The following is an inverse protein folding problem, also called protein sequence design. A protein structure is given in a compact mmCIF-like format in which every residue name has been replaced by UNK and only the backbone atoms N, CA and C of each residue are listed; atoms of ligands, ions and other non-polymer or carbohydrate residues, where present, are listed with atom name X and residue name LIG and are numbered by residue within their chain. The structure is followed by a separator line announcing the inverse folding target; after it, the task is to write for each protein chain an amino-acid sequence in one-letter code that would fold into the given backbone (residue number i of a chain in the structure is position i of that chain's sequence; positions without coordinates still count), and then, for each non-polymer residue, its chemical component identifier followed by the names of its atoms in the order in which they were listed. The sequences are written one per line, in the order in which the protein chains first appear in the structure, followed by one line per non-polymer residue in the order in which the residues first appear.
data_IF_921859297856
#
_entry.id   IF_921859297856
#
_cell.length_a   1.000
_cell.length_b   1.000
_cell.length_c   1.000
_cell.angle_alpha   90.00
_cell.angle_beta   90.00
_cell.angle_gamma   90.00
#
_symmetry.space_group_name_H-M   'P 1'
#
loop_
_entity.id
_entity.type
_entity.pdbx_description
1 polymer ?
#
# COMPACT_ATOMS: atom_id res chain seq x y z
N UNK A 1 27.01 19.48 6.42
CA UNK A 1 26.16 18.74 7.04
C UNK A 1 24.94 18.65 5.52
N UNK A 2 24.83 17.04 4.85
CA UNK A 2 24.11 17.05 4.02
C UNK A 2 22.03 17.55 4.37
N UNK A 3 21.84 18.46 3.74
CA UNK A 3 20.15 18.35 3.99
C UNK A 3 19.66 17.17 3.32
N UNK A 4 19.01 16.77 4.61
CA UNK A 4 17.89 15.47 3.64
C UNK A 4 16.81 15.72 2.86
N UNK A 5 16.84 14.71 1.98
CA UNK A 5 16.30 15.00 0.77
C UNK A 5 14.69 15.50 1.29
N UNK A 6 14.32 16.71 0.81
CA UNK A 6 12.78 17.06 0.82
C UNK A 6 11.53 15.52 1.15
N UNK A 7 10.75 15.66 1.90
CA UNK A 7 9.58 13.82 1.63
C UNK A 7 9.13 14.03 0.36
N UNK A 8 8.84 12.91 -0.12
CA UNK A 8 7.88 12.87 -1.48
C UNK A 8 6.86 13.21 -1.00
N UNK A 9 5.81 13.86 -1.37
CA UNK A 9 5.01 14.54 -1.12
C UNK A 9 3.54 13.63 -1.91
N UNK A 10 2.50 12.85 -0.71
CA UNK A 10 2.13 11.65 -1.33
C UNK A 10 0.27 12.00 -1.41
N UNK A 11 -0.61 12.33 -2.57
CA UNK A 11 -1.45 11.61 -2.45
C UNK A 11 -2.19 10.02 -1.72
N UNK A 12 -3.04 10.23 -1.13
CA UNK A 12 -3.64 8.56 -0.82
C UNK A 12 -5.04 9.25 -1.34
N UNK A 13 -5.26 7.67 -1.80
CA UNK A 13 -6.64 7.52 -2.27
C UNK A 13 -7.60 6.46 -2.01
N UNK A 14 -8.74 6.74 -1.26
CA UNK A 14 -9.42 5.33 -0.95
C UNK A 14 -9.22 5.60 0.71
N UNK A 15 -8.81 6.72 1.06
CA UNK A 15 -8.42 6.36 2.72
C UNK A 15 -9.91 6.99 2.97
N UNK A 16 -11.08 5.82 3.59
CA UNK A 16 -12.76 6.07 4.47
C UNK A 16 -12.61 6.52 5.73
N UNK A 17 -13.57 7.14 5.49
CA UNK A 17 -14.04 8.25 6.79
C UNK A 17 -15.40 6.93 7.43
N UNK A 18 -15.62 6.40 6.64
CA UNK A 18 -16.81 5.66 7.37
C UNK A 18 -16.41 4.41 8.90
N UNK A 19 -17.14 4.73 9.46
CA UNK A 19 -16.94 3.23 10.60
C UNK A 19 -16.95 2.20 9.77
N UNK A 20 -16.34 1.27 10.82
CA UNK A 20 -15.96 -0.23 10.28
C UNK A 20 -16.88 -1.23 10.21
N UNK A 21 -17.73 -1.04 10.81
CA UNK A 21 -19.44 -1.61 11.28
C UNK A 21 -20.09 -0.88 9.64
N UNK A 22 -20.29 0.07 9.29
CA UNK A 22 -20.61 0.46 8.06
C UNK A 22 -20.06 0.71 6.78
N UNK A 23 -19.10 -0.28 6.92
CA UNK A 23 -18.11 -0.15 5.65
C UNK A 23 -18.29 -1.11 4.68
N UNK A 24 -19.22 -1.29 3.67
CA UNK A 24 -18.70 -2.34 2.37
C UNK A 24 -17.76 -2.66 1.77
N UNK A 25 -16.65 -1.70 2.55
CA UNK A 25 -15.12 -2.10 1.74
C UNK A 25 -14.55 -2.60 2.69
N UNK A 26 -12.77 -2.92 2.32
CA UNK A 26 -11.82 -3.23 3.24
C UNK A 26 -11.03 -1.92 3.50
N UNK A 27 -10.97 -1.80 4.80
CA UNK A 27 -10.22 -0.64 5.56
C UNK A 27 -8.98 -0.54 4.71
N UNK A 28 -8.33 -0.91 4.10
CA UNK A 28 -7.12 -1.18 3.95
C UNK A 28 -6.09 0.01 4.08
N UNK A 29 -6.49 1.00 3.85
CA UNK A 29 -5.45 2.50 3.26
C UNK A 29 -5.26 3.02 4.80
N UNK A 30 -6.10 2.57 5.63
CA UNK A 30 -6.07 3.17 7.24
C UNK A 30 -5.07 1.86 7.73
N UNK A 31 -5.30 1.16 7.39
CA UNK A 31 -4.97 -0.46 8.38
C UNK A 31 -3.55 -0.59 8.26
N UNK A 32 -3.05 -0.26 6.75
CA UNK A 32 -1.78 -0.81 5.77
C UNK A 32 -0.96 0.10 5.48
N UNK A 33 -0.97 1.42 5.00
CA UNK A 33 -0.63 2.52 4.08
C UNK A 33 -0.78 3.32 5.16
N UNK A 34 -1.42 4.43 5.58
CA UNK A 34 -1.76 5.37 6.81
C UNK A 34 -0.83 5.03 7.52
N UNK A 35 -0.47 4.14 8.54
CA UNK A 35 0.16 4.41 9.43
C UNK A 35 1.82 4.42 9.32
N UNK A 36 2.46 3.86 8.50
CA UNK A 36 3.46 3.75 7.11
C UNK A 36 4.49 4.81 7.21
N UNK A 37 2.94 5.62 6.16
CA UNK A 37 3.54 6.98 5.55
C UNK A 37 3.26 8.23 6.65
N UNK A 38 2.55 8.11 7.80
CA UNK A 38 2.70 8.71 8.81
C UNK A 38 4.01 8.42 9.64
N UNK A 39 4.89 7.55 10.10
CA UNK A 39 5.49 6.93 10.18
C UNK A 39 6.95 7.32 9.98
N UNK A 40 6.88 7.34 8.80
CA UNK A 40 8.27 7.73 7.81
C UNK A 40 8.65 8.73 7.27
N UNK A 41 10.11 9.26 7.83
CA UNK A 41 10.64 10.75 7.82
C UNK A 41 10.58 10.73 6.31
N UNK A 42 10.24 9.81 4.90
CA UNK A 42 10.50 10.18 3.64
C UNK A 42 9.22 10.70 3.40
N UNK A 43 8.12 10.43 3.72
CA UNK A 43 6.69 10.59 3.11
C UNK A 43 5.73 11.79 3.96
N UNK A 44 5.64 12.52 2.93
CA UNK A 44 4.70 13.54 3.92
C UNK A 44 3.18 13.58 2.93
N UNK A 45 1.92 13.11 3.70
CA UNK A 45 1.08 12.68 3.36
C UNK A 45 0.39 14.23 2.94
N UNK A 46 0.02 14.94 1.99
CA UNK A 46 -0.44 16.07 1.31
C UNK A 46 -1.84 16.27 0.61
N UNK A 47 -2.05 15.29 0.12
CA UNK A 47 -3.35 14.95 -0.11
C UNK A 47 -4.29 14.32 0.04
N UNK A 48 -5.61 14.46 -0.21
CA UNK A 48 -6.53 12.65 0.30
C UNK A 48 -7.12 12.98 -1.36
N UNK A 49 -7.69 11.58 -1.97
CA UNK A 49 -8.52 11.73 -2.69
C UNK A 49 -9.96 10.82 -2.36
N UNK A 50 -11.11 11.22 -2.11
CA UNK A 50 -12.42 10.30 -2.27
C UNK A 50 -13.40 10.69 -3.61
N UNK A 51 -14.37 10.27 -2.93
CA UNK A 51 -15.78 9.89 -3.97
C UNK A 51 -15.96 11.97 -4.14
N UNK A 52 -15.70 12.36 -3.20
CA UNK A 52 -16.00 13.86 -3.40
C UNK A 52 -15.14 14.85 -2.17
N UNK A 53 -15.49 16.17 -2.29
CA UNK A 53 -14.18 16.71 -1.40
C UNK A 53 -14.53 16.56 -0.26
N UNK A 54 -15.95 16.81 0.05
CA UNK A 54 -16.52 16.52 1.51
C UNK A 54 -15.73 15.26 2.24
N UNK A 55 -16.15 14.25 1.64
CA UNK A 55 -15.71 12.94 2.19
C UNK A 55 -13.68 12.72 1.92
N UNK A 56 -13.00 13.69 1.41
CA UNK A 56 -12.02 13.22 1.77
C UNK A 56 -11.74 14.51 2.89
N UNK A 57 -12.44 15.60 2.81
CA UNK A 57 -12.33 16.54 4.62
C UNK A 57 -12.95 15.33 5.59
N UNK A 58 -13.76 14.29 5.36
CA UNK A 58 -14.14 14.21 6.89
C UNK A 58 -13.42 12.62 7.06
N UNK A 59 -12.51 12.53 5.96
CA UNK A 59 -11.32 11.57 6.30
C UNK A 59 -9.86 11.85 6.84
N UNK A 60 -9.39 13.58 6.32
CA UNK A 60 -8.74 14.53 7.30
C UNK A 60 -9.23 14.59 8.36
N UNK A 61 -10.52 14.47 8.96
CA UNK A 61 -10.94 15.27 10.61
C UNK A 61 -10.93 13.73 11.15
N UNK A 62 -11.47 12.77 10.62
CA UNK A 62 -11.43 11.48 11.10
C UNK A 62 -9.79 11.12 11.55
N UNK A 63 -9.02 10.74 11.08
CA UNK A 63 -7.73 10.22 10.71
C UNK A 63 -6.68 11.39 11.68
N UNK A 64 -6.96 12.50 11.77
CA UNK A 64 -6.21 13.64 12.83
C UNK A 64 -5.34 14.15 11.56
N UNK A 65 -5.34 14.30 10.57
CA UNK A 65 -4.78 14.77 9.59
C UNK A 65 -4.38 16.07 9.67
N UNK A 66 -3.04 16.56 9.45
CA UNK A 66 -3.26 18.32 9.48
C UNK A 66 -3.80 19.15 8.21
N UNK A 67 -4.33 19.96 8.83
CA UNK A 67 -4.91 21.03 7.59
C UNK A 67 -4.39 21.22 6.81
N UNK A 68 -3.14 21.24 6.41
CA UNK A 68 -2.23 21.53 5.46
C UNK A 68 -2.45 20.51 4.19
N UNK A 69 -2.86 19.34 4.62
CA UNK A 69 -3.32 18.06 3.72
C UNK A 69 -4.60 18.73 2.39
N UNK A 70 -4.64 18.30 1.17
CA UNK A 70 -5.57 19.08 0.70
C UNK A 70 -6.70 18.20 0.17
N UNK A 71 -7.97 18.22 0.25
CA UNK A 71 -8.88 17.28 -0.09
C UNK A 71 -9.30 17.22 -1.41
N UNK A 72 -9.48 16.55 -1.93
CA UNK A 72 -9.49 16.34 -3.12
C UNK A 72 -10.83 15.59 -3.77
N UNK A 73 -12.18 15.95 -4.76
CA UNK A 73 -12.70 15.18 -4.99
C UNK A 73 -13.11 14.59 -6.92
N UNK A 74 -11.96 15.36 -7.41
CA UNK A 74 -11.87 14.90 -9.04
C UNK A 74 -10.31 14.46 -9.43
N UNK A 75 -10.14 13.20 -9.61
CA UNK A 75 -8.60 12.80 -10.10
C UNK A 75 -8.42 13.60 -11.25
N UNK A 76 -8.80 14.34 -11.67
CA UNK A 76 -8.38 15.24 -12.56
C UNK A 76 -7.34 16.26 -12.02
N UNK A 77 -8.58 17.22 -10.80
CA UNK A 77 -7.91 18.42 -10.33
C UNK A 77 -6.74 17.76 -9.15
N UNK A 78 -6.96 16.75 -9.03
CA UNK A 78 -5.37 16.02 -8.21
C UNK A 78 -4.36 15.83 -9.23
N UNK A 79 -4.46 15.15 -10.34
CA UNK A 79 -3.07 14.85 -10.95
C UNK A 79 -2.67 16.42 -11.34
N UNK A 80 -3.32 17.34 -11.53
CA UNK A 80 -3.59 18.60 -12.35
C UNK A 80 -1.93 19.91 -10.64
N UNK A 81 -2.62 19.19 -9.73
CA UNK A 81 -1.45 19.90 -8.63
C UNK A 81 -0.28 18.99 -8.40
N UNK A 82 0.87 20.54 -8.67
CA UNK A 82 2.09 20.26 -9.56
C UNK A 82 2.85 19.86 -8.00
N UNK A 83 2.29 19.98 -6.53
CA UNK A 83 3.26 20.02 -5.37
C UNK A 83 3.21 18.48 -4.87
N UNK A 84 2.17 17.48 -5.60
CA UNK A 84 2.06 16.08 -5.43
C UNK A 84 2.71 14.97 -6.74
N UNK A 85 3.72 14.20 -5.55
CA UNK A 85 4.97 13.44 -6.83
C UNK A 85 4.34 11.91 -6.62
N UNK A 86 3.48 11.45 -5.56
CA UNK A 86 3.23 10.53 -5.57
C UNK A 86 1.68 9.94 -5.59
N UNK A 87 1.40 8.75 -6.12
CA UNK A 87 -0.06 8.66 -6.28
C UNK A 87 -0.26 7.16 -5.42
N UNK A 88 -1.09 7.30 -4.13
CA UNK A 88 -1.00 5.56 -3.57
C UNK A 88 -2.84 5.37 -3.69
N UNK A 89 -2.97 4.59 -4.76
CA UNK A 89 -4.40 4.48 -4.87
C UNK A 89 -4.79 2.91 -3.99
N UNK A 90 -5.60 2.83 -3.19
CA UNK A 90 -5.90 1.43 -2.46
C UNK A 90 -7.57 1.65 -2.50
N UNK A 91 -8.36 1.52 -3.22
CA UNK A 91 -9.81 1.71 -3.73
C UNK A 91 -10.58 0.43 -4.13
N UNK A 92 -11.45 0.10 -4.63
CA UNK A 92 -12.46 -1.30 -5.30
C UNK A 92 -11.84 -1.11 -6.24
N UNK A 93 -11.22 -2.45 -7.07
CA UNK A 93 -10.76 -2.73 -8.03
C UNK A 93 -10.60 -2.08 -9.48
N UNK A 94 -12.46 -2.17 -9.28
CA UNK A 94 -13.01 -1.69 -10.51
C UNK A 94 -13.10 -0.16 -10.41
N UNK A 95 -12.43 0.72 -9.50
CA UNK A 95 -11.96 2.11 -9.67
C UNK A 95 -10.57 2.36 -10.33
N UNK A 96 -9.55 1.53 -10.09
CA UNK A 96 -8.14 1.73 -10.18
C UNK A 96 -8.27 2.42 -11.17
N UNK A 97 -8.43 2.28 -12.31
CA UNK A 97 -7.83 2.95 -13.71
C UNK A 97 -8.51 4.11 -13.44
N UNK A 98 -9.74 4.14 -14.04
CA UNK A 98 -10.24 5.81 -13.90
C UNK A 98 -9.47 6.56 -12.98
N UNK A 99 -9.49 6.32 -11.64
CA UNK A 99 -8.72 7.04 -10.95
C UNK A 99 -7.33 7.41 -10.88
N UNK A 100 -6.58 6.72 -11.30
CA UNK A 100 -5.03 7.00 -11.09
C UNK A 100 -4.90 7.22 -13.01
N UNK A 101 -5.54 7.22 -13.77
CA UNK A 101 -5.23 7.58 -15.44
C UNK A 101 -4.86 8.98 -15.38
N UNK A 102 -5.17 9.84 -15.12
CA UNK A 102 -4.90 11.12 -14.76
C UNK A 102 -3.98 11.51 -14.47
N UNK A 103 -3.31 11.10 -13.45
CA UNK A 103 -2.02 10.99 -12.70
C UNK A 103 -0.96 10.72 -13.40
N UNK A 104 -1.12 9.24 -13.88
CA UNK A 104 0.00 8.59 -15.08
C UNK A 104 -0.25 9.29 -16.32
N UNK A 105 -1.24 9.97 -16.79
CA UNK A 105 -1.05 10.94 -17.75
C UNK A 105 -0.14 12.02 -17.38
N UNK A 106 -0.15 13.01 -16.16
CA UNK A 106 0.46 13.71 -15.87
C UNK A 106 1.67 13.25 -15.59
N UNK A 107 2.78 12.30 -15.71
CA UNK A 107 3.33 11.48 -15.44
C UNK A 107 4.12 11.26 -14.09
N UNK A 108 2.95 11.32 -13.04
CA UNK A 108 3.29 11.17 -11.30
C UNK A 108 3.59 9.59 -11.21
N UNK A 109 4.73 9.72 -9.83
CA UNK A 109 4.53 7.74 -10.12
C UNK A 109 3.39 7.44 -8.99
N UNK A 110 2.87 5.97 -9.36
CA UNK A 110 2.43 5.55 -8.90
C UNK A 110 2.10 4.08 -8.47
N UNK A 111 1.51 4.35 -7.32
CA UNK A 111 1.24 3.10 -6.62
C UNK A 111 0.31 2.71 -6.53
N UNK A 112 0.00 1.31 -6.87
CA UNK A 112 -1.61 0.52 -6.96
C UNK A 112 -1.60 -0.34 -6.21
N UNK A 113 -2.74 -0.74 -5.64
CA UNK A 113 -3.29 -1.76 -4.58
C UNK A 113 -3.82 -3.23 -5.63
N UNK A 114 -3.06 -4.46 -5.32
CA UNK A 114 -3.55 -5.77 -6.11
C UNK A 114 -4.86 -6.07 -5.50
N UNK A 115 -6.02 -6.44 -6.76
CA UNK A 115 -5.19 -6.61 -7.67
C UNK A 115 -5.40 -5.39 -8.67
N UNK A 116 -4.50 -5.52 -9.61
CA UNK A 116 -4.23 -4.21 -10.71
C UNK A 116 -5.45 -3.94 -10.81
N UNK A 117 -6.32 -4.43 -11.98
CA UNK A 117 -7.24 -4.23 -12.97
C UNK A 117 -8.43 -5.52 -12.60
N UNK A 118 -9.19 -5.58 -12.89
CA UNK A 118 -10.21 -6.98 -12.85
C UNK A 118 -10.24 -7.21 -14.46
N UNK A 119 -9.77 -6.93 -15.21
CA UNK A 119 -9.79 -7.12 -16.84
C UNK A 119 -8.04 -6.77 -17.29
N UNK A 120 -7.47 -8.17 -17.94
CA UNK A 120 -6.39 -8.20 -18.31
C UNK A 120 -6.09 -7.18 -19.60
N UNK A 121 -7.03 -6.63 -20.64
CA UNK A 121 -6.91 -5.61 -21.02
C UNK A 121 -6.89 -4.61 -20.92
N UNK A 122 -7.59 -3.92 -19.94
CA UNK A 122 -7.62 -2.68 -19.22
C UNK A 122 -6.44 -2.72 -18.30
N UNK A 123 -5.64 -3.69 -17.68
CA UNK A 123 -4.18 -3.54 -17.19
C UNK A 123 -3.14 -3.55 -17.76
N UNK A 124 -3.22 -4.16 -19.12
CA UNK A 124 -2.41 -3.95 -20.61
C UNK A 124 -2.34 -2.28 -20.77
N UNK A 125 -3.41 -1.76 -21.35
CA UNK A 125 -3.18 -0.59 -21.13
C UNK A 125 -2.71 0.59 -20.57
N UNK A 126 -3.22 0.57 -19.28
CA UNK A 126 -2.64 1.17 -18.08
C UNK A 126 -1.00 1.06 -17.99
N UNK A 127 -0.65 -0.54 -17.97
CA UNK A 127 0.61 -0.56 -17.98
C UNK A 127 1.46 0.08 -18.80
N UNK A 128 0.53 0.16 -20.35
CA UNK A 128 1.17 1.19 -21.84
C UNK A 128 1.57 2.46 -21.75
N UNK A 129 0.26 2.78 -21.10
CA UNK A 129 0.23 4.57 -20.36
C UNK A 129 1.34 4.87 -19.92
N UNK A 130 1.54 4.31 -18.87
CA UNK A 130 2.60 4.26 -17.91
C UNK A 130 3.96 4.35 -18.50
N UNK A 131 4.11 3.14 -19.09
CA UNK A 131 5.30 3.23 -19.69
C UNK A 131 5.56 4.49 -20.87
N UNK A 132 4.62 4.85 -21.52
CA UNK A 132 4.27 5.85 -22.10
C UNK A 132 4.97 7.83 -21.98
N UNK A 133 4.39 7.80 -20.35
CA UNK A 133 4.49 8.43 -19.59
C UNK A 133 5.88 9.26 -18.53
N UNK A 134 6.42 8.07 -18.62
CA UNK A 134 7.81 8.33 -17.79
C UNK A 134 8.02 8.59 -16.12
N UNK A 135 6.60 8.34 -15.89
CA UNK A 135 6.50 8.36 -14.38
C UNK A 135 6.67 6.70 -13.41
N UNK A 136 6.99 6.60 -12.48
CA UNK A 136 7.53 5.39 -11.79
C UNK A 136 6.29 4.36 -11.36
N UNK A 137 5.97 3.41 -11.55
CA UNK A 137 4.90 2.35 -11.17
C UNK A 137 4.93 1.31 -10.07
N UNK A 138 4.49 1.13 -8.92
CA UNK A 138 4.38 -0.03 -8.35
C UNK A 138 3.28 -0.70 -7.70
N UNK A 139 3.16 -1.62 -7.78
CA UNK A 139 1.94 -2.56 -7.31
C UNK A 139 1.76 -3.42 -6.11
N UNK A 140 0.85 -3.39 -4.99
CA UNK A 140 0.27 -4.14 -3.95
C UNK A 140 1.00 -5.58 -3.96
N UNK A 141 2.11 -5.61 -4.22
CA UNK A 141 2.64 -7.06 -3.89
C UNK A 141 3.79 -7.12 -2.87
N UNK A 142 2.97 -6.43 -1.52
CA UNK A 142 3.78 -6.70 -0.49
C UNK A 142 4.51 -7.87 0.09
N UNK A 143 3.81 -8.69 -0.21
CA UNK A 143 3.92 -10.08 0.37
C UNK A 143 5.55 -10.92 -0.30
N UNK A 144 5.85 -10.52 -1.08
CA UNK A 144 7.23 -10.04 -1.90
C UNK A 144 8.47 -9.75 -0.83
N UNK A 145 8.17 -9.05 0.12
CA UNK A 145 9.36 -8.24 0.99
C UNK A 145 8.88 -9.12 2.24
N UNK A 146 8.01 -10.32 2.70
CA UNK A 146 7.96 -10.48 4.30
C UNK A 146 9.75 -11.60 3.64
N UNK A 147 9.64 -11.68 5.46
CA UNK A 147 10.91 -12.21 5.64
C UNK A 147 10.96 -13.80 5.34
N UNK A 148 9.91 -14.44 5.50
CA UNK A 148 9.94 -15.55 4.89
C UNK A 148 10.24 -16.25 3.17
N UNK A 149 9.59 -15.55 2.35
CA UNK A 149 9.73 -15.19 1.47
C UNK A 149 10.65 -15.03 0.33
N UNK A 150 11.29 -13.82 1.05
CA UNK A 150 12.42 -13.64 1.04
C UNK A 150 13.76 -14.52 1.31
N UNK A 151 13.84 -14.64 2.50
CA UNK A 151 14.16 -16.40 2.86
C UNK A 151 14.45 -17.21 1.91
N UNK A 152 13.33 -17.88 1.48
CA UNK A 152 12.67 -18.88 0.21
C UNK A 152 13.85 -18.34 -0.82
N UNK A 153 13.50 -17.42 -1.52
CA UNK A 153 14.29 -16.41 -2.32
C UNK A 153 15.87 -16.95 -2.17
N UNK A 154 16.22 -16.46 -0.87
CA UNK A 154 17.97 -16.73 -0.79
C UNK A 154 18.17 -17.96 -0.59
N UNK A 155 17.89 -19.04 -0.23
CA UNK A 155 17.61 -20.49 -0.51
C UNK A 155 17.65 -20.82 -1.96
N UNK A 156 16.74 -20.70 -2.71
CA UNK A 156 16.78 -20.91 -4.35
C UNK A 156 17.30 -20.78 -5.15
N UNK A 157 17.67 -19.08 -5.10
CA UNK A 157 18.48 -18.47 -5.61
C UNK A 157 19.80 -17.68 -5.72
N UNK A 158 20.08 -17.59 -4.42
CA UNK A 158 20.97 -17.22 -3.49
C UNK A 158 21.06 -15.56 -3.42
N UNK A 159 22.38 -15.23 -2.94
CA UNK A 159 22.77 -13.75 -2.78
C UNK A 159 23.64 -13.24 -4.07
N UNK A 160 23.33 -12.12 -4.73
CA UNK A 160 24.38 -11.22 -5.26
C UNK A 160 25.28 -12.18 -6.09
N UNK A 161 25.00 -13.15 -7.00
CA UNK A 161 25.36 -13.69 -8.05
C UNK A 161 25.58 -15.36 -7.98
N UNK A 162 25.66 -15.64 -6.53
CA UNK A 162 26.06 -16.90 -5.84
C UNK A 162 24.76 -17.81 -5.97
N UNK A 163 24.83 -19.04 -6.32
CA UNK A 163 23.48 -19.99 -6.73
C UNK A 163 22.94 -20.40 -5.05
N UNK A 164 21.80 -20.81 -4.99
CA UNK A 164 21.06 -20.83 -3.53
C UNK A 164 21.14 -22.24 -3.62
N UNK A 165 20.98 -22.76 -2.14
CA UNK A 165 21.34 -24.00 -1.58
C UNK A 165 20.85 -24.88 -2.08
N UNK A 166 18.99 -24.97 -2.64
CA UNK A 166 18.16 -25.51 -2.87
C UNK A 166 18.44 -26.28 -4.28
N UNK A 167 18.71 -25.59 -4.67
CA UNK A 167 19.20 -25.39 -6.62
C UNK A 167 18.04 -25.34 -7.50
N UNK A 168 18.32 -26.30 -8.82
CA UNK A 168 16.88 -26.22 -9.82
C UNK A 168 15.71 -26.39 -8.73
N UNK A 169 14.32 -25.67 -8.78
CA UNK A 169 13.10 -25.91 -9.24
C UNK A 169 12.35 -26.80 -9.79
N UNK A 170 12.46 -27.77 -9.29
CA UNK A 170 11.95 -28.63 -9.89
C UNK A 170 10.33 -28.92 -10.59
N UNK A 171 9.59 -28.52 -8.80
CA UNK A 171 8.01 -28.50 -8.60
C UNK A 171 7.61 -27.54 -7.09
N UNK A 172 6.79 -26.45 -7.49
CA UNK A 172 6.60 -25.94 -6.14
C UNK A 172 4.52 -26.43 -5.92
N UNK A 173 4.14 -26.07 -4.68
CA UNK A 173 2.76 -26.36 -4.05
C UNK A 173 2.87 -25.06 -2.87
N UNK A 174 2.38 -24.28 -2.83
CA UNK A 174 1.85 -23.69 -2.14
C UNK A 174 0.36 -23.41 -1.49
N UNK A 175 0.27 -23.71 0.08
CA UNK A 175 -0.78 -23.53 0.45
C UNK A 175 -0.52 -22.31 1.53
N UNK A 176 -1.18 -21.22 1.12
CA UNK A 176 -1.83 -20.26 1.60
C UNK A 176 -3.07 -19.90 2.33
N UNK A 177 -3.40 -19.19 3.63
CA UNK A 177 -4.06 -18.86 4.00
C UNK A 177 -3.82 -16.95 4.52
N UNK A 178 -4.75 -16.45 3.52
CA UNK A 178 -4.53 -14.85 3.75
C UNK A 178 -5.87 -14.40 4.67
N UNK A 179 -5.30 -14.09 6.15
CA UNK A 179 -6.32 -13.85 7.00
C UNK A 179 -6.76 -12.53 6.37
N UNK A 180 -7.97 -12.30 6.89
CA UNK A 180 -8.46 -10.74 6.44
C UNK A 180 -9.05 -10.75 7.65
N UNK A 181 -9.04 -11.00 9.18
CA UNK A 181 -9.63 -11.38 10.40
C UNK A 181 -8.81 -10.33 11.31
N UNK A 182 -9.44 -9.28 12.03
CA UNK A 182 -8.64 -8.51 13.22
C UNK A 182 -8.37 -9.41 13.81
N UNK A 183 -8.44 -10.38 14.09
CA UNK A 183 -8.35 -10.90 15.86
C UNK A 183 -6.94 -11.64 15.56
N UNK A 184 -6.26 -11.97 15.02
CA UNK A 184 -4.81 -12.66 14.77
C UNK A 184 -3.88 -11.86 15.13
N UNK A 185 -3.85 -10.47 15.31
CA UNK A 185 -2.73 -9.67 15.62
C UNK A 185 -3.18 -10.11 17.21
N UNK A 186 -4.24 -10.88 17.99
CA UNK A 186 -3.59 -10.77 19.56
C UNK A 186 -3.13 -12.33 20.02
N UNK A 187 -2.07 -12.76 20.17
CA UNK A 187 -1.06 -13.88 20.61
C UNK A 187 0.45 -13.68 20.23
N UNK A 188 0.79 -12.45 20.88
CA UNK A 188 2.17 -12.75 21.79
C UNK A 188 2.85 -12.55 22.78
N UNK A 189 2.05 -12.35 23.76
CA UNK A 189 2.34 -12.69 25.35
C UNK A 189 1.92 -12.45 26.45
N UNK A 190 1.41 -14.06 26.44
CA UNK A 190 1.69 -14.65 27.59
C UNK A 190 2.41 -15.45 28.23
N UNK A 191 3.61 -14.84 29.12
CA UNK A 191 4.43 -15.49 29.97
C UNK A 191 3.57 -16.82 30.70
N UNK A 192 3.87 -17.67 30.47
CA UNK A 192 3.38 -18.70 31.53
C UNK A 192 4.53 -19.01 32.57
N UNK A 193 4.60 -18.20 33.62
CA UNK A 193 5.11 -18.52 35.08
C UNK A 193 5.38 -20.40 34.99
N UNK A 194 6.31 -20.60 35.17
CA UNK A 194 6.78 -22.31 35.40
C UNK A 194 6.31 -22.43 37.11
N UNK A 195 5.36 -23.62 36.89
CA UNK A 195 5.02 -24.15 38.32
C UNK A 195 6.34 -24.61 38.97
N UNK A 196 6.83 -24.19 40.19
CA UNK A 196 7.63 -25.05 40.71
C UNK A 196 6.72 -25.47 41.79
N UNK A 197 6.98 -27.19 41.12
CA UNK A 197 7.01 -28.19 41.92
C UNK A 197 7.96 -28.31 42.87
N UNK A 198 8.08 -28.36 44.38
CA UNK A 198 8.68 -28.81 45.11
C UNK A 198 7.74 -29.29 46.51
N UNK A 199 7.97 -30.52 46.91
CA UNK A 199 7.86 -31.35 47.90
C UNK A 199 8.92 -30.98 48.86
N UNK A 200 8.38 -30.34 49.33
CA UNK A 200 8.91 -30.59 51.53
C UNK A 200 8.96 -29.71 52.49
#
# INVERSE_FOLDING_TARGET
MSSQPKPIRVALIGLSSTPADEYEGTNWAASAHLPYLLASPHYEIAALLNSSVESARRSIEKHGLPGSVKAYGSPEDLASDPTISLIVCSTRVDRHFSTVRPSIIAGKDVFVEWPLEKNLAIAKEMNDLAKKQGGRTLVGLQGRYSEPIVKVKELVWGKDGEAGRIGKVLGSTLFAALGVSPLLFYFRSTFFPLLEENQR
#
